data_IF_457720865454
#
_entry.id   IF_457720865454
#
_cell.length_a   1.000
_cell.length_b   1.000
_cell.length_c   1.000
_cell.angle_alpha   90.00
_cell.angle_beta   90.00
_cell.angle_gamma   90.00
#
_symmetry.space_group_name_H-M   'P 1'
#
loop_
_entity.id
_entity.type
_entity.pdbx_description
1 polymer ?
#
# COMPACT_ATOMS: atom_id res chain seq x y z
N UNK A 1 14.51 -10.70 -17.84
CA UNK A 1 13.79 -9.30 -17.59
C UNK A 1 12.73 -10.25 -16.74
N UNK A 2 12.55 -9.98 -15.40
CA UNK A 2 11.89 -10.78 -14.29
C UNK A 2 10.29 -9.75 -15.01
N UNK A 3 9.28 -10.82 -15.33
CA UNK A 3 8.04 -10.59 -15.67
C UNK A 3 7.13 -9.45 -14.35
N UNK A 4 7.41 -8.26 -14.12
CA UNK A 4 6.56 -7.73 -13.34
C UNK A 4 5.43 -8.01 -13.40
N UNK A 5 5.03 -8.56 -12.46
CA UNK A 5 3.45 -8.67 -12.36
C UNK A 5 2.27 -8.01 -12.96
N UNK A 6 1.45 -8.19 -13.60
CA UNK A 6 0.76 -7.34 -14.26
C UNK A 6 -0.10 -6.80 -13.96
N UNK A 7 -0.57 -5.52 -13.50
CA UNK A 7 -1.51 -5.01 -12.59
C UNK A 7 -3.15 -5.84 -12.72
N UNK A 8 -3.55 -5.43 -12.09
CA UNK A 8 -4.92 -6.27 -12.06
C UNK A 8 -6.32 -5.19 -12.85
N UNK A 9 -6.47 -5.78 -13.64
CA UNK A 9 -7.76 -5.29 -14.81
C UNK A 9 -7.36 -3.96 -15.16
N UNK A 10 -5.90 -3.74 -15.55
CA UNK A 10 -4.99 -2.49 -16.02
C UNK A 10 -5.92 -2.24 -17.10
N UNK A 11 -6.05 -2.31 -18.40
CA UNK A 11 -6.68 -1.69 -19.23
C UNK A 11 -7.98 -1.28 -18.87
N UNK A 12 -8.93 -2.39 -18.34
CA UNK A 12 -10.22 -1.66 -17.76
C UNK A 12 -10.59 -0.40 -17.24
N UNK A 13 -9.48 -0.66 -15.96
CA UNK A 13 -9.08 0.53 -15.08
C UNK A 13 -8.93 2.03 -15.22
N UNK A 14 -7.67 2.26 -16.75
CA UNK A 14 -7.38 2.85 -17.22
C UNK A 14 -8.41 3.62 -18.08
N UNK A 15 -8.80 2.60 -19.03
CA UNK A 15 -9.63 3.14 -20.06
C UNK A 15 -11.18 3.87 -18.81
N UNK A 16 -11.65 3.22 -17.88
CA UNK A 16 -12.58 3.79 -17.06
C UNK A 16 -12.02 5.18 -16.85
N UNK A 17 -11.15 5.05 -16.28
CA UNK A 17 -10.66 6.10 -15.46
C UNK A 17 -10.04 7.53 -16.48
N UNK A 18 -9.53 7.33 -17.31
CA UNK A 18 -9.10 8.60 -18.52
C UNK A 18 -9.75 9.08 -19.39
N UNK A 19 -10.71 7.42 -20.01
CA UNK A 19 -11.81 7.96 -21.08
C UNK A 19 -11.12 8.46 -22.18
N UNK A 20 -12.03 9.45 -23.08
CA UNK A 20 -11.86 10.80 -23.64
C UNK A 20 -10.56 11.89 -23.23
N UNK A 21 -10.81 12.38 -22.04
CA UNK A 21 -9.72 13.78 -21.38
C UNK A 21 -8.57 13.41 -21.05
N UNK A 22 -8.22 13.46 -22.04
CA UNK A 22 -6.36 13.25 -22.10
C UNK A 22 -5.58 14.10 -21.67
N UNK A 23 -6.31 15.46 -21.29
CA UNK A 23 -5.40 16.91 -20.62
C UNK A 23 -5.71 17.06 -19.35
N UNK A 24 -6.52 15.94 -18.34
CA UNK A 24 -7.10 15.89 -17.27
C UNK A 24 -5.99 15.89 -16.24
N UNK A 25 -6.07 15.84 -15.08
CA UNK A 25 -5.46 15.83 -13.69
C UNK A 25 -5.41 14.38 -13.01
N UNK A 26 -5.00 13.04 -13.15
CA UNK A 26 -5.28 11.98 -12.24
C UNK A 26 -4.49 11.50 -11.41
N UNK A 27 -4.76 10.90 -10.30
CA UNK A 27 -4.38 10.57 -9.03
C UNK A 27 -4.25 8.80 -9.41
N UNK A 28 -3.40 8.68 -8.83
CA UNK A 28 -2.80 7.16 -8.67
C UNK A 28 -2.16 6.97 -6.76
N UNK A 29 -3.70 6.31 -6.46
CA UNK A 29 -3.29 6.73 -5.02
C UNK A 29 -2.74 5.44 -4.36
N UNK A 30 -1.99 4.32 -5.44
CA UNK A 30 -1.44 3.02 -4.93
C UNK A 30 -0.03 2.83 -5.94
N UNK A 31 0.73 3.36 -5.90
CA UNK A 31 1.19 3.35 -6.94
C UNK A 31 2.03 2.09 -7.22
N UNK A 32 2.84 1.42 -6.13
CA UNK A 32 3.41 0.09 -6.31
C UNK A 32 4.17 0.07 -7.33
N UNK A 33 4.42 -1.65 -8.29
CA UNK A 33 5.12 -1.48 -9.20
C UNK A 33 5.20 -0.74 -10.47
N UNK A 34 4.36 0.47 -10.16
CA UNK A 34 3.91 1.39 -11.64
C UNK A 34 3.51 0.83 -12.80
N UNK A 35 2.57 0.18 -12.80
CA UNK A 35 2.10 -0.75 -13.82
C UNK A 35 0.63 0.35 -14.51
N UNK A 36 0.03 0.99 -13.24
CA UNK A 36 -1.13 1.44 -13.84
C UNK A 36 -0.98 2.58 -14.14
N UNK A 37 -0.02 3.22 -13.28
CA UNK A 37 0.82 4.62 -13.48
C UNK A 37 1.36 4.77 -15.12
N UNK A 38 2.09 3.65 -15.53
CA UNK A 38 2.90 3.89 -16.89
C UNK A 38 1.92 3.36 -17.78
N UNK A 39 0.70 2.78 -17.68
CA UNK A 39 -0.27 2.69 -18.77
C UNK A 39 -1.15 3.97 -18.91
N UNK A 40 -1.43 4.81 -17.66
CA UNK A 40 -1.96 6.35 -17.25
C UNK A 40 -1.32 7.35 -18.34
N UNK A 41 0.13 7.04 -18.29
CA UNK A 41 0.77 8.39 -18.72
C UNK A 41 0.87 7.98 -19.90
N UNK A 42 0.45 6.77 -20.63
CA UNK A 42 0.76 6.21 -21.97
C UNK A 42 -0.70 6.75 -22.80
N UNK A 43 -1.66 6.92 -21.97
CA UNK A 43 -3.13 7.19 -22.25
C UNK A 43 -2.83 9.14 -22.27
N UNK A 44 -2.30 9.55 -21.48
CA UNK A 44 -2.27 11.12 -21.49
C UNK A 44 -1.73 12.12 -22.53
N UNK A 45 -2.21 13.32 -22.87
CA UNK A 45 -1.73 14.26 -23.75
C UNK A 45 -0.50 14.73 -23.43
N UNK A 46 -0.18 16.03 -23.52
CA UNK A 46 0.51 16.55 -23.43
C UNK A 46 0.58 17.66 -22.22
N UNK A 47 -0.58 17.90 -21.88
CA UNK A 47 -1.01 19.09 -20.87
C UNK A 47 -1.57 17.71 -19.49
N UNK A 48 -1.77 16.35 -19.74
CA UNK A 48 -2.43 16.01 -18.93
C UNK A 48 -1.64 16.04 -17.66
N UNK A 49 -1.45 15.69 -16.25
CA UNK A 49 -0.95 14.96 -15.75
C UNK A 49 -0.81 14.21 -14.55
N UNK A 50 -0.33 13.45 -13.88
CA UNK A 50 -0.47 12.37 -13.30
C UNK A 50 -0.07 12.13 -11.99
N UNK A 51 -0.45 12.93 -10.63
CA UNK A 51 -0.02 12.41 -9.50
C UNK A 51 -0.19 11.02 -8.76
N UNK A 52 1.15 10.83 -8.53
CA UNK A 52 1.03 9.35 -7.82
C UNK A 52 1.53 8.96 -6.14
N UNK A 53 1.41 8.41 -5.44
CA UNK A 53 1.26 8.25 -4.21
C UNK A 53 1.50 6.91 -4.08
N UNK A 54 2.68 7.00 -3.19
CA UNK A 54 3.36 5.48 -2.12
C UNK A 54 3.65 5.53 -0.92
N UNK A 55 3.42 5.23 0.04
CA UNK A 55 3.73 4.73 0.92
C UNK A 55 4.82 4.36 1.41
N UNK A 56 5.25 3.60 0.55
CA UNK A 56 6.77 2.82 0.33
C UNK A 56 7.85 3.30 -0.69
N UNK A 57 8.84 3.75 0.04
CA UNK A 57 9.53 4.80 -0.40
C UNK A 57 10.33 3.30 -1.80
N UNK A 58 10.29 1.98 -1.68
CA UNK A 58 11.09 1.03 -2.36
C UNK A 58 10.23 1.04 -4.09
N UNK A 59 8.91 1.13 -3.51
CA UNK A 59 7.96 1.22 -5.00
C UNK A 59 8.35 2.53 -5.66
N UNK A 60 8.34 3.74 -5.09
CA UNK A 60 8.42 4.70 -5.69
C UNK A 60 10.07 5.49 -6.40
N UNK A 61 10.60 3.89 -6.52
CA UNK A 61 12.55 3.90 -6.89
C UNK A 61 11.83 3.81 -8.59
N UNK A 62 10.90 3.13 -8.41
CA UNK A 62 10.02 2.69 -10.27
C UNK A 62 9.39 3.65 -11.15
N UNK A 63 9.55 4.58 -10.70
CA UNK A 63 8.85 5.67 -11.34
C UNK A 63 9.30 6.38 -12.51
N UNK A 64 8.86 6.19 -13.41
CA UNK A 64 9.86 6.54 -14.93
C UNK A 64 9.74 8.22 -14.66
N UNK A 65 10.55 8.68 -15.54
CA UNK A 65 11.33 10.05 -15.72
C UNK A 65 10.14 10.65 -16.57
N UNK A 66 9.39 11.49 -16.33
CA UNK A 66 8.33 11.94 -17.19
C UNK A 66 7.39 13.31 -16.55
N UNK A 67 7.82 14.44 -17.15
CA UNK A 67 7.33 15.54 -17.13
C UNK A 67 6.13 16.03 -16.30
N UNK A 68 4.88 15.10 -16.91
CA UNK A 68 3.98 15.00 -16.30
C UNK A 68 3.30 14.22 -15.28
N UNK A 69 4.88 13.53 -14.65
CA UNK A 69 4.35 12.97 -13.57
C UNK A 69 4.88 13.61 -12.20
N UNK A 70 3.73 13.74 -11.29
CA UNK A 70 4.46 14.30 -10.01
C UNK A 70 4.45 12.65 -8.70
N UNK A 71 5.99 12.56 -8.16
CA UNK A 71 5.71 11.86 -7.01
C UNK A 71 5.57 12.13 -5.51
N UNK A 72 4.44 11.54 -4.68
CA UNK A 72 4.33 11.77 -3.42
C UNK A 72 4.83 10.87 -2.80
N UNK A 73 5.79 10.54 -1.98
CA UNK A 73 6.14 9.55 -0.98
C UNK A 73 4.96 10.23 0.24
N UNK A 74 3.87 9.40 0.53
CA UNK A 74 3.37 9.84 1.68
C UNK A 74 1.65 9.07 1.29
N UNK A 75 0.75 9.03 2.62
CA UNK A 75 -0.08 8.49 2.31
C UNK A 75 -1.30 9.16 1.60
N UNK A 76 -2.29 8.72 0.51
CA UNK A 76 -3.35 9.43 -0.14
C UNK A 76 -4.21 9.94 1.00
N UNK A 77 -4.86 9.84 1.79
CA UNK A 77 -5.93 9.91 2.44
C UNK A 77 -5.44 11.62 2.59
N UNK A 78 -3.98 12.59 2.62
CA UNK A 78 -3.76 13.61 1.95
C UNK A 78 -3.83 13.92 0.42
N UNK A 79 -4.67 13.00 -0.40
CA UNK A 79 -4.56 13.45 -1.69
C UNK A 79 -5.49 14.98 -1.84
N UNK A 80 -6.13 15.84 -1.54
CA UNK A 80 -6.72 16.95 -1.49
C UNK A 80 -5.57 17.63 -1.11
N UNK A 81 -4.85 17.71 0.20
CA UNK A 81 -3.43 18.48 0.25
C UNK A 81 -2.63 18.27 -0.72
N UNK A 82 -2.03 17.47 -0.81
CA UNK A 82 -1.12 17.67 -2.18
C UNK A 82 -1.10 17.97 -3.50
N UNK A 83 -2.55 17.80 -4.00
CA UNK A 83 -3.41 18.11 -5.39
C UNK A 83 -3.12 19.72 -5.16
N UNK A 84 -3.59 20.65 -4.16
CA UNK A 84 -3.30 21.87 -4.18
C UNK A 84 -2.17 22.29 -3.96
N UNK A 85 -1.00 21.70 -3.08
CA UNK A 85 0.50 22.03 -3.23
C UNK A 85 0.98 22.18 -4.40
N UNK A 86 0.53 21.41 -5.38
CA UNK A 86 0.63 20.81 -6.86
C UNK A 86 0.38 21.76 -7.91
N UNK A 87 -0.74 22.70 -7.02
CA UNK A 87 -1.48 23.82 -8.28
C UNK A 87 -2.92 23.09 -8.87
N UNK A 88 -3.15 22.06 -7.90
CA UNK A 88 -4.74 21.50 -8.77
C UNK A 88 -5.60 21.87 -7.70
N UNK A 89 -6.65 22.15 -7.97
CA UNK A 89 -7.60 22.67 -7.32
C UNK A 89 -8.78 21.62 -7.19
N UNK A 90 -8.55 20.54 -8.14
CA UNK A 90 -9.58 19.40 -8.69
C UNK A 90 -8.95 18.54 -9.37
N UNK A 91 -9.42 16.99 -9.68
CA UNK A 91 -8.52 16.03 -10.37
C UNK A 91 -10.00 15.65 -11.42
N UNK A 92 -9.45 15.03 -12.29
CA UNK A 92 -10.86 14.33 -13.09
C UNK A 92 -10.72 12.90 -12.64
N UNK A 93 -9.35 12.48 -12.22
CA UNK A 93 -10.12 11.07 -11.97
C UNK A 93 -8.89 10.42 -10.75
N UNK A 94 -9.63 9.41 -9.72
CA UNK A 94 -8.48 8.57 -8.97
C UNK A 94 -8.48 7.57 -9.00
N UNK A 95 -7.48 6.33 -9.15
CA UNK A 95 -7.56 5.32 -9.23
C UNK A 95 -6.35 4.65 -7.79
N UNK A 96 -7.20 3.77 -6.73
CA UNK A 96 -6.72 3.16 -6.11
C UNK A 96 -6.81 1.83 -5.75
N UNK A 97 -5.84 0.78 -6.23
CA UNK A 97 -5.47 -0.46 -6.08
C UNK A 97 -5.18 -0.89 -4.86
N UNK A 98 -5.97 -1.02 -3.61
CA UNK A 98 -5.89 -1.16 -2.64
C UNK A 98 -5.63 -2.64 -2.06
N UNK A 99 -4.40 -2.78 -1.29
CA UNK A 99 -3.61 -4.02 -0.82
C UNK A 99 -2.21 -3.90 -0.83
N UNK A 100 -1.48 -5.15 -0.26
CA UNK A 100 -0.06 -5.36 -0.81
C UNK A 100 0.25 -5.44 -1.92
N UNK A 101 1.35 -4.80 -2.12
CA UNK A 101 2.10 -4.95 -3.58
C UNK A 101 2.81 -6.44 -3.82
N UNK A 102 2.87 -7.00 -4.80
CA UNK A 102 3.66 -8.00 -4.84
C UNK A 102 5.25 -8.25 -4.07
N UNK A 103 5.58 -6.81 -4.93
CA UNK A 103 6.83 -6.92 -4.17
C UNK A 103 7.37 -7.31 -2.42
N UNK A 104 5.86 -6.15 -1.46
CA UNK A 104 6.04 -6.63 -0.26
C UNK A 104 5.53 -8.03 -0.12
N UNK A 105 4.84 -8.93 -0.65
CA UNK A 105 3.89 -10.33 -0.15
C UNK A 105 5.61 -11.10 -1.11
N UNK A 106 6.66 -10.51 -1.66
CA UNK A 106 7.49 -11.88 -2.09
C UNK A 106 8.63 -11.08 -1.61
N UNK A 107 9.18 -10.30 -0.91
CA UNK A 107 10.42 -9.78 0.33
C UNK A 107 9.88 -10.58 1.75
N UNK A 108 11.02 -11.53 2.04
CA UNK A 108 10.71 -12.14 3.50
C UNK A 108 10.68 -11.11 4.30
N UNK A 109 11.74 -10.02 4.46
CA UNK A 109 11.86 -9.15 5.64
C UNK A 109 10.65 -8.03 5.66
N UNK A 110 9.69 -8.14 4.65
CA UNK A 110 8.76 -6.96 4.72
C UNK A 110 7.44 -7.61 5.29
N UNK A 111 7.80 -9.15 5.87
CA UNK A 111 7.05 -9.75 6.80
C UNK A 111 5.27 -10.25 6.57
N UNK A 112 5.26 -9.90 5.24
CA UNK A 112 3.75 -10.38 4.81
C UNK A 112 3.24 -11.49 4.29
N UNK A 113 4.19 -12.07 3.64
CA UNK A 113 4.13 -13.26 2.56
C UNK A 113 3.83 -14.80 3.92
N UNK A 114 2.83 -15.45 4.04
CA UNK A 114 2.99 -17.00 4.80
C UNK A 114 4.30 -18.36 4.05
N UNK A 115 4.48 -17.76 3.23
CA UNK A 115 5.46 -18.76 2.43
C UNK A 115 6.81 -18.71 3.44
N UNK A 116 7.47 -17.24 3.95
CA UNK A 116 8.32 -17.71 4.93
C UNK A 116 7.91 -17.51 6.24
N UNK A 117 8.70 -18.95 7.13
CA UNK A 117 7.88 -19.11 8.07
C UNK A 117 8.76 -18.83 9.32
N UNK A 118 9.88 -17.91 9.29
CA UNK A 118 10.46 -17.33 9.92
C UNK A 118 11.07 -15.83 9.52
N UNK A 119 9.75 -15.64 8.92
CA UNK A 119 9.91 -13.75 8.45
C UNK A 119 9.27 -13.02 9.80
N UNK A 120 10.37 -11.30 9.97
CA UNK A 120 9.86 -10.97 11.06
C UNK A 120 8.43 -10.60 10.74
N UNK A 121 7.76 -10.04 12.09
CA UNK A 121 6.61 -9.71 11.95
C UNK A 121 6.53 -8.36 11.81
N UNK A 122 6.95 -7.92 10.66
CA UNK A 122 6.73 -6.29 10.46
C UNK A 122 5.53 -5.58 9.90
N UNK A 123 5.28 -6.17 8.55
CA UNK A 123 4.03 -6.17 7.68
C UNK A 123 3.81 -4.31 7.83
N UNK A 124 4.95 -3.47 7.64
CA UNK A 124 4.89 -2.31 7.83
C UNK A 124 4.85 -1.76 6.15
N UNK A 125 3.44 -1.10 5.30
CA UNK A 125 3.95 -0.55 4.18
C UNK A 125 5.21 0.53 3.87
N UNK A 126 4.95 1.32 5.10
CA UNK A 126 6.20 2.59 5.09
C UNK A 126 7.27 2.05 6.41
N UNK A 127 8.30 1.48 5.86
CA UNK A 127 9.57 1.07 6.42
C UNK A 127 9.94 1.58 7.91
N UNK A 128 9.73 3.35 7.22
CA UNK A 128 9.83 4.28 8.43
C UNK A 128 8.99 4.76 9.62
N UNK A 129 7.64 3.51 9.36
CA UNK A 129 6.70 3.92 10.21
C UNK A 129 7.14 3.84 11.84
N UNK A 130 6.72 4.09 12.49
CA UNK A 130 7.26 3.95 14.20
C UNK A 130 6.98 2.78 14.74
N UNK A 131 5.71 1.95 14.31
CA UNK A 131 5.22 0.43 14.94
C UNK A 131 5.45 -0.35 13.80
N UNK A 132 5.61 -1.55 14.23
CA UNK A 132 5.72 -2.79 13.14
C UNK A 132 4.54 -3.25 13.77
N UNK A 133 3.99 -4.87 13.16
CA UNK A 133 3.32 -6.09 13.49
C UNK A 133 3.85 -6.43 14.75
N UNK A 134 5.08 -6.71 15.16
CA UNK A 134 5.96 -7.29 16.53
C UNK A 134 5.47 -6.33 17.53
N UNK A 135 5.41 -5.19 17.02
CA UNK A 135 4.97 -3.92 18.61
C UNK A 135 3.50 -3.82 18.64
N UNK A 136 2.74 -4.30 17.89
CA UNK A 136 1.75 -4.33 18.13
C UNK A 136 1.23 -5.77 19.23
N UNK A 137 1.65 -6.61 18.57
CA UNK A 137 0.98 -7.91 19.59
C UNK A 137 1.65 -8.02 20.57
N UNK A 138 2.65 -7.61 20.83
CA UNK A 138 3.69 -7.78 21.94
C UNK A 138 3.46 -6.16 23.29
N UNK A 139 2.67 -5.66 22.57
CA UNK A 139 2.02 -4.21 23.51
C UNK A 139 0.92 -3.80 23.77
N UNK A 140 0.01 -4.30 22.23
CA UNK A 140 -1.35 -4.05 22.79
C UNK A 140 -2.07 -4.49 23.87
N UNK A 141 -3.32 -4.08 24.37
CA UNK A 141 -3.93 -4.60 25.42
C UNK A 141 -4.49 -6.17 24.59
N UNK A 142 -5.50 -6.95 25.52
CA UNK A 142 -5.86 -8.49 24.86
C UNK A 142 -7.56 -7.39 24.12
N UNK A 143 -8.11 -6.61 24.64
CA UNK A 143 -9.29 -6.08 24.06
C UNK A 143 -8.65 -5.58 22.92
N UNK A 144 -7.83 -4.80 22.90
CA UNK A 144 -7.25 -4.48 21.59
C UNK A 144 -7.00 -5.10 20.40
N UNK A 145 -5.99 -6.01 20.59
CA UNK A 145 -6.03 -7.22 19.68
C UNK A 145 -7.04 -7.75 19.27
N UNK A 146 -7.99 -7.94 20.27
CA UNK A 146 -9.59 -8.77 20.13
C UNK A 146 -10.11 -7.63 19.00
N UNK A 147 -10.48 -6.36 19.42
CA UNK A 147 -10.90 -5.16 18.22
C UNK A 147 -10.39 -5.08 16.90
N UNK A 148 -8.89 -5.18 16.53
CA UNK A 148 -7.96 -5.08 15.61
C UNK A 148 -8.22 -6.88 14.64
N UNK A 149 -8.97 -7.75 15.42
CA UNK A 149 -8.77 -8.76 14.45
C UNK A 149 -9.94 -8.58 14.41
N UNK A 150 -11.17 -8.27 14.85
CA UNK A 150 -12.95 -8.54 14.92
C UNK A 150 -12.83 -8.06 13.71
N UNK A 151 -12.38 -6.06 13.86
CA UNK A 151 -12.74 -5.09 12.73
C UNK A 151 -12.11 -4.98 11.40
N UNK A 152 -10.94 -5.50 11.82
CA UNK A 152 -10.05 -5.24 10.12
C UNK A 152 -9.48 -6.91 9.81
N UNK A 153 -9.71 -7.95 10.21
CA UNK A 153 -9.41 -9.49 10.14
C UNK A 153 -10.65 -10.40 10.07
N UNK A 154 -11.93 -9.72 10.13
CA UNK A 154 -12.68 -10.32 10.13
C UNK A 154 -12.94 -11.59 10.86
N UNK A 155 -11.88 -11.73 12.03
CA UNK A 155 -11.57 -13.29 12.46
C UNK A 155 -12.78 -13.82 13.30
N UNK A 156 -13.38 -14.50 13.10
CA UNK A 156 -14.31 -15.90 13.90
C UNK A 156 -13.12 -16.28 15.38
N UNK A 157 -14.00 -15.93 16.34
CA UNK A 157 -12.97 -16.35 17.46
C UNK A 157 -11.78 -15.14 17.84
N UNK A 158 -11.86 -13.71 17.42
CA UNK A 158 -10.71 -12.80 17.58
C UNK A 158 -10.50 -12.67 19.03
N UNK A 159 -10.95 -12.75 19.95
CA UNK A 159 -11.02 -12.70 21.20
C UNK A 159 -10.15 -13.75 21.43
N UNK A 160 -10.27 -15.40 21.57
CA UNK A 160 -9.07 -16.25 21.98
C UNK A 160 -8.09 -16.38 21.53
N UNK A 161 -8.21 -15.48 20.11
CA UNK A 161 -6.65 -15.07 19.48
C UNK A 161 -6.02 -14.44 20.18
N UNK A 162 -6.54 -13.46 20.55
CA UNK A 162 -5.97 -12.19 21.22
C UNK A 162 -5.61 -12.57 22.94
N UNK A 163 -6.35 -13.61 23.35
CA UNK A 163 -6.00 -14.41 24.54
C UNK A 163 -4.65 -15.45 24.47
N UNK A 164 -4.52 -16.03 23.38
CA UNK A 164 -3.45 -16.53 22.72
C UNK A 164 -2.02 -16.06 22.46
N UNK A 165 -2.37 -14.48 22.14
CA UNK A 165 -1.20 -13.48 21.77
C UNK A 165 -0.49 -13.53 23.46
N UNK A 166 -1.75 -13.11 23.92
CA UNK A 166 -1.15 -12.16 24.90
C UNK A 166 -0.53 -13.29 25.69
N UNK A 167 -1.25 -14.31 26.13
CA UNK A 167 -0.33 -15.81 26.68
C UNK A 167 1.11 -16.16 26.21
N UNK A 168 1.09 -15.66 25.04
CA UNK A 168 2.37 -16.43 24.31
C UNK A 168 3.66 -15.41 24.69
N UNK A 169 3.17 -14.01 24.48
CA UNK A 169 4.32 -13.09 24.61
C UNK A 169 4.51 -12.91 26.47
N UNK A 170 3.95 -13.27 26.78
CA UNK A 170 4.66 -13.56 28.74
C UNK A 170 5.33 -14.31 29.02
N UNK A 171 5.95 -15.86 27.86
CA UNK A 171 6.64 -16.27 28.02
C UNK A 171 8.19 -15.62 26.95
N UNK A 172 7.79 -15.15 25.89
CA UNK A 172 9.04 -14.76 25.16
C UNK A 172 8.43 -13.68 24.36
N UNK A 173 8.81 -12.41 23.48
CA UNK A 173 8.50 -11.77 22.83
C UNK A 173 8.17 -12.52 21.71
N UNK A 174 7.10 -12.05 20.69
CA UNK A 174 6.55 -12.86 19.59
C UNK A 174 7.61 -12.20 18.57
N UNK A 175 7.98 -12.60 17.63
CA UNK A 175 9.49 -11.66 16.58
C UNK A 175 8.90 -12.25 15.49
N UNK A 176 8.55 -13.17 15.02
CA UNK A 176 8.42 -14.03 13.55
C UNK A 176 6.65 -14.42 13.59
N UNK A 177 5.99 -15.31 12.87
CA UNK A 177 4.76 -15.85 12.36
C UNK A 177 4.70 -17.37 13.22
N UNK A 178 5.91 -17.79 13.43
CA UNK A 178 6.00 -18.88 14.47
C UNK A 178 5.33 -18.50 16.51
N UNK A 179 4.07 -19.06 16.22
CA UNK A 179 3.66 -18.67 17.51
C UNK A 179 4.00 -20.33 18.29
#
# INVERSE_FOLDING_TARGET
>A
MEEYHKAVLLQESVDALVGSERDGVYVDATFGGGGHSREILGCLGPKGRLIVFDKDEEALANAPDDGRLTVVHGDFRFVHNFARYHGCEAVDGILADLGVSSHQFDTEERGFSFRFGNAPLDMRMNSRAGLCAADIVNSYSGEDLERIFRLYGEVEGSRRVAELIVSSRERAPLKTRKI
#
